data_IF_871504248546
#
_entry.id   IF_871504248546
#
_cell.length_a   1.000
_cell.length_b   1.000
_cell.length_c   1.000
_cell.angle_alpha   90.00
_cell.angle_beta   90.00
_cell.angle_gamma   90.00
#
_symmetry.space_group_name_H-M   'P 1'
#
loop_
_entity.id
_entity.type
_entity.pdbx_description
1 polymer ?
#
# COMPACT_ATOMS: atom_id res chain seq x y z
N UNK A 1 -6.66 -26.08 -13.45
CA UNK A 1 -7.36 -25.64 -11.82
C UNK A 1 -6.11 -25.41 -10.45
N UNK A 2 -5.44 -25.99 -10.11
CA UNK A 2 -4.47 -26.13 -8.87
C UNK A 2 -3.96 -24.90 -9.30
N UNK A 3 -3.33 -24.29 -10.68
CA UNK A 3 -2.58 -23.11 -10.98
C UNK A 3 -3.53 -21.34 -10.44
N UNK A 4 -4.73 -22.09 -10.82
CA UNK A 4 -5.63 -20.61 -11.46
C UNK A 4 -6.33 -20.18 -9.93
N UNK A 5 -6.93 -21.65 -9.44
CA UNK A 5 -7.08 -20.80 -7.59
C UNK A 5 -6.05 -19.99 -7.46
N UNK A 6 -4.66 -20.73 -7.17
CA UNK A 6 -3.36 -19.97 -6.77
C UNK A 6 -3.43 -18.65 -6.90
N UNK A 7 -3.41 -18.11 -8.60
CA UNK A 7 -3.50 -16.63 -9.29
C UNK A 7 -4.75 -15.70 -8.52
N UNK A 8 -5.87 -16.88 -7.90
CA UNK A 8 -6.84 -15.62 -7.40
C UNK A 8 -7.15 -15.61 -6.30
N UNK A 9 -5.91 -15.78 -5.30
CA UNK A 9 -5.81 -15.86 -3.72
C UNK A 9 -4.75 -14.57 -3.50
N UNK A 10 -3.86 -14.05 -4.47
CA UNK A 10 -2.77 -13.01 -4.64
C UNK A 10 -3.27 -11.73 -5.46
N UNK A 11 -3.53 -10.66 -4.34
CA UNK A 11 -3.88 -9.60 -5.64
C UNK A 11 -2.30 -8.21 -5.59
N UNK A 12 -2.07 -8.38 -6.60
CA UNK A 12 -0.53 -7.63 -6.51
C UNK A 12 -0.47 -6.41 -5.74
N UNK A 13 0.59 -5.56 -5.09
CA UNK A 13 0.57 -4.23 -5.25
C UNK A 13 0.64 -3.41 -6.26
N UNK A 14 0.65 -2.09 -6.11
CA UNK A 14 0.64 -1.55 -7.07
C UNK A 14 1.86 -0.08 -6.17
N UNK A 15 2.16 0.41 -7.32
CA UNK A 15 2.81 0.36 -8.81
C UNK A 15 3.59 -0.55 -8.85
N UNK A 16 2.92 -1.75 -9.94
CA UNK A 16 4.17 -2.80 -9.92
C UNK A 16 5.84 -2.34 -10.65
N UNK A 17 6.77 -1.96 -9.96
CA UNK A 17 8.23 -2.01 -10.08
C UNK A 17 9.06 -2.46 -10.94
N UNK A 18 8.64 -3.78 -11.52
CA UNK A 18 9.63 -4.93 -12.15
C UNK A 18 8.50 -5.04 -13.44
N UNK A 19 8.82 -6.08 -14.25
CA UNK A 19 8.28 -6.80 -15.32
C UNK A 19 7.08 -7.89 -14.90
N UNK A 20 7.42 -8.52 -13.88
CA UNK A 20 6.07 -9.17 -13.06
C UNK A 20 6.46 -8.33 -11.44
N UNK A 21 4.67 -8.45 -11.23
CA UNK A 21 4.42 -8.97 -9.04
C UNK A 21 5.28 -9.67 -8.59
N UNK A 22 6.12 -9.11 -8.02
CA UNK A 22 6.92 -9.91 -6.66
C UNK A 22 6.03 -9.32 -5.61
N UNK A 23 5.36 -8.60 -5.04
CA UNK A 23 4.56 -8.14 -4.03
C UNK A 23 3.08 -8.09 -4.30
N UNK A 24 2.55 -9.08 -3.03
CA UNK A 24 1.10 -9.25 -3.17
C UNK A 24 0.82 -9.39 -1.68
N UNK A 25 -0.86 -9.00 -1.76
CA UNK A 25 -1.31 -8.82 -1.06
C UNK A 25 -2.44 -10.70 -0.57
N UNK A 26 -2.06 -10.96 0.26
CA UNK A 26 -2.95 -12.32 0.18
C UNK A 26 -4.49 -12.26 0.38
N UNK A 27 -5.33 -11.91 -0.68
CA UNK A 27 -6.53 -11.97 -0.27
C UNK A 27 -7.74 -12.93 0.33
N UNK A 28 -7.07 -14.01 0.79
CA UNK A 28 -7.79 -15.03 1.49
C UNK A 28 -7.63 -14.78 2.84
N UNK A 29 -6.75 -13.97 3.10
CA UNK A 29 -6.18 -13.71 4.83
C UNK A 29 -7.46 -12.65 5.97
N UNK A 30 -7.43 -13.34 6.80
CA UNK A 30 -8.57 -13.03 7.51
C UNK A 30 -8.78 -11.37 7.63
N UNK A 31 -10.26 -10.78 7.92
CA UNK A 31 -10.34 -9.37 7.59
C UNK A 31 -9.62 -8.40 8.45
N UNK A 32 -9.31 -8.94 9.95
CA UNK A 32 -8.43 -8.38 10.97
C UNK A 32 -7.38 -8.01 11.03
N UNK A 33 -6.92 -9.44 10.05
CA UNK A 33 -5.47 -9.14 9.36
C UNK A 33 -4.79 -8.13 8.50
N UNK A 34 -5.67 -8.23 7.87
CA UNK A 34 -6.07 -7.02 6.17
C UNK A 34 -5.94 -5.67 7.14
N UNK A 35 -7.39 -5.60 7.74
CA UNK A 35 -7.05 -4.39 8.61
C UNK A 35 -6.09 -3.55 9.56
N UNK A 36 -5.47 -4.85 10.06
CA UNK A 36 -4.15 -4.16 10.64
C UNK A 36 -3.10 -3.83 10.21
N UNK A 37 -2.72 -4.71 8.90
CA UNK A 37 -1.49 -4.72 7.96
C UNK A 37 -2.29 -2.98 7.47
N UNK A 38 -3.34 -2.65 7.08
CA UNK A 38 -3.72 -1.39 6.43
C UNK A 38 -3.56 -0.23 7.50
N UNK A 39 -3.75 -0.48 9.21
CA UNK A 39 -3.23 -0.15 9.91
C UNK A 39 -2.10 0.59 10.11
N UNK A 40 -1.46 -0.08 10.10
CA UNK A 40 0.22 -0.04 10.29
C UNK A 40 0.71 0.84 9.39
N UNK A 41 0.27 0.66 8.18
CA UNK A 41 0.89 1.57 7.01
C UNK A 41 0.42 3.01 7.21
N UNK A 42 -0.68 2.79 7.18
CA UNK A 42 -1.59 4.49 7.45
C UNK A 42 -0.91 5.26 8.21
N UNK A 43 -0.42 4.69 9.72
CA UNK A 43 0.58 5.38 10.89
C UNK A 43 1.51 5.48 10.39
N UNK A 44 2.06 4.71 9.75
CA UNK A 44 3.71 5.13 8.80
C UNK A 44 3.35 5.82 8.23
N UNK A 45 2.45 5.95 7.52
CA UNK A 45 2.75 7.04 6.11
C UNK A 45 2.01 8.53 7.18
N UNK A 46 1.48 8.47 8.09
CA UNK A 46 1.11 10.02 8.94
C UNK A 46 2.34 10.15 9.26
N UNK A 47 2.69 9.33 10.15
CA UNK A 47 4.33 9.97 10.23
C UNK A 47 5.23 10.22 9.94
N UNK A 48 5.45 9.66 8.71
CA UNK A 48 6.44 10.37 7.83
C UNK A 48 6.10 11.79 7.30
N UNK A 49 4.79 11.49 6.68
CA UNK A 49 4.09 13.23 6.06
C UNK A 49 4.30 14.28 7.58
N UNK A 50 3.72 13.90 8.46
CA UNK A 50 4.04 14.98 10.09
C UNK A 50 5.49 15.33 10.38
N UNK A 51 6.63 14.14 10.22
CA UNK A 51 7.99 14.53 10.06
C UNK A 51 7.89 15.32 8.45
N UNK A 52 7.38 15.05 7.41
CA UNK A 52 7.84 15.90 6.26
C UNK A 52 7.56 17.59 6.69
N UNK A 53 6.06 17.58 7.02
CA UNK A 53 5.16 18.98 7.67
C UNK A 53 6.30 20.03 8.42
N UNK A 54 6.83 19.19 9.18
CA UNK A 54 7.73 19.83 10.09
C UNK A 54 9.37 20.10 10.19
N UNK A 55 9.92 19.37 8.94
CA UNK A 55 10.92 19.51 8.31
C UNK A 55 10.99 20.65 7.46
N UNK A 56 12.17 21.67 8.15
CA UNK A 56 12.20 22.94 7.48
C UNK A 56 13.46 22.63 6.28
N UNK A 57 12.62 22.39 5.00
CA UNK A 57 12.88 22.36 3.87
C UNK A 57 13.91 23.59 3.33
N UNK A 58 13.90 24.36 3.88
CA UNK A 58 14.65 25.85 3.25
C UNK A 58 15.94 25.65 2.52
N UNK A 59 16.75 24.48 2.38
CA UNK A 59 17.50 24.23 1.41
C UNK A 59 17.68 22.72 0.98
N UNK A 60 16.58 22.19 1.07
CA UNK A 60 16.42 21.18 -0.06
C UNK A 60 16.32 21.15 -1.58
N UNK A 61 17.16 20.51 -2.67
CA UNK A 61 16.60 20.62 -3.75
C UNK A 61 15.55 20.34 -4.56
N UNK A 62 15.39 20.13 -5.95
CA UNK A 62 13.99 20.02 -6.22
C UNK A 62 13.97 18.65 -6.17
N UNK A 63 15.01 18.04 -6.53
CA UNK A 63 15.56 16.50 -6.43
C UNK A 63 14.75 15.67 -4.99
N UNK A 64 14.83 16.53 -3.73
CA UNK A 64 14.75 15.93 -2.91
C UNK A 64 13.07 15.90 -2.81
N UNK A 65 12.70 16.88 -3.02
CA UNK A 65 10.52 17.12 -3.33
C UNK A 65 10.53 15.94 -3.88
N UNK A 66 11.16 15.44 -4.98
CA UNK A 66 10.39 14.82 -6.24
C UNK A 66 10.59 13.29 -5.11
N UNK A 67 12.20 13.11 -4.67
CA UNK A 67 11.74 11.63 -3.87
C UNK A 67 11.03 11.51 -2.77
N UNK A 68 10.52 12.74 -1.75
CA UNK A 68 10.17 12.78 -0.82
C UNK A 68 8.30 12.72 -0.73
N UNK A 69 7.83 13.07 -2.36
CA UNK A 69 6.70 12.88 -2.54
C UNK A 69 6.41 11.95 -3.15
N UNK A 70 7.10 11.10 -3.68
CA UNK A 70 7.47 9.40 -4.32
C UNK A 70 6.94 8.57 -3.45
N UNK A 71 7.76 9.00 -2.06
CA UNK A 71 7.74 8.07 -0.74
C UNK A 71 6.16 8.11 -0.51
N UNK A 72 5.82 9.28 -0.80
CA UNK A 72 4.40 9.00 0.28
C UNK A 72 3.23 8.47 -0.52
N UNK A 73 3.19 8.86 -2.00
CA UNK A 73 2.78 8.53 -2.84
C UNK A 73 2.73 6.65 -3.12
N UNK A 74 3.64 6.35 -2.43
CA UNK A 74 4.05 4.52 -2.59
C UNK A 74 3.38 4.12 -1.41
N UNK A 75 3.80 4.93 0.08
CA UNK A 75 3.05 4.64 0.94
C UNK A 75 1.59 4.72 0.77
N UNK A 76 0.96 5.83 0.84
CA UNK A 76 -0.65 5.53 0.65
C UNK A 76 -1.14 4.93 -0.31
N UNK A 77 -0.30 4.19 -2.04
CA UNK A 77 -0.76 3.37 -2.15
C UNK A 77 -0.92 1.91 -1.93
N UNK A 78 0.02 1.62 -0.85
CA UNK A 78 0.19 0.40 -0.12
C UNK A 78 -1.15 0.20 0.29
N UNK A 79 -1.70 1.19 1.39
CA UNK A 79 -2.34 1.73 2.07
C UNK A 79 -4.12 1.27 0.80
N UNK A 80 -3.87 1.94 0.19
CA UNK A 80 -5.25 1.88 -0.81
C UNK A 80 -5.36 0.40 -1.43
N UNK A 81 -4.02 -0.48 -1.82
CA UNK A 81 -4.32 -2.29 -2.42
C UNK A 81 -5.25 -2.76 -1.29
N UNK A 82 -4.22 -2.43 0.35
CA UNK A 82 -4.90 -3.57 1.13
C UNK A 82 -6.47 -3.22 1.28
N UNK A 83 -7.14 -1.86 1.39
CA UNK A 83 -8.23 -1.22 1.63
C UNK A 83 -9.15 -1.77 0.36
N UNK A 84 -8.58 -2.22 -0.60
CA UNK A 84 -9.22 -2.19 -2.20
C UNK A 84 -9.67 -3.94 -1.76
N UNK A 85 -9.04 -4.65 -1.19
CA UNK A 85 -9.09 -6.34 -0.95
C UNK A 85 -10.16 -6.21 0.15
N UNK A 86 -10.22 -5.27 0.74
CA UNK A 86 -11.27 -5.24 2.50
C UNK A 86 -12.36 -4.86 1.85
N UNK A 87 -12.34 -3.91 0.76
CA UNK A 87 -13.88 -3.42 0.68
C UNK A 87 -14.54 -4.40 -0.57
N UNK A 88 -13.75 -5.09 -1.67
CA UNK A 88 -13.93 -6.02 -1.91
C UNK A 88 -14.85 -7.10 -2.14
N UNK A 89 -14.23 -7.60 -0.26
CA UNK A 89 -14.70 -8.65 0.53
C UNK A 89 -15.99 -8.08 1.41
N UNK A 90 -15.85 -6.92 1.53
CA UNK A 90 -17.16 -6.39 2.19
C UNK A 90 -18.16 -6.43 1.64
N UNK A 91 -18.02 -6.11 0.20
CA UNK A 91 -19.01 -6.09 -1.31
C UNK A 91 -19.23 -7.10 -1.37
N UNK A 92 -19.15 -8.06 -1.48
CA UNK A 92 -19.21 -9.62 -1.69
C UNK A 92 -19.98 -10.33 -0.64
N UNK A 93 -19.72 -10.17 0.32
CA UNK A 93 -20.35 -10.43 1.73
C UNK A 93 -21.65 -10.30 1.82
N UNK A 94 -22.28 -9.14 1.29
CA UNK A 94 -23.77 -8.55 0.65
C UNK A 94 -24.95 -9.68 -0.19
#
# INVERSE_FOLDING_TARGET
MKAEQLLSRFTPLTPIATTQPILFIDSTAPLTELHACASERLHATLDYLTLMACASLRDSAASDFNTLTNVARILVQDVTDVFGVIEQRGLEGE
#
